data_IF_166896926256
#
_entry.id   IF_166896926256
#
_cell.length_a   1.000
_cell.length_b   1.000
_cell.length_c   1.000
_cell.angle_alpha   90.00
_cell.angle_beta   90.00
_cell.angle_gamma   90.00
#
_symmetry.space_group_name_H-M   'P 1'
#
loop_
_entity.id
_entity.type
_entity.pdbx_description
1 polymer ?
#
# COMPACT_ATOMS: atom_id res chain seq x y z
N UNK A 1 -7.14 3.21 27.52
CA UNK A 1 -5.54 2.13 27.14
C UNK A 1 -6.23 1.62 26.03
N UNK A 2 -6.88 1.23 25.17
CA UNK A 2 -7.21 0.41 24.40
C UNK A 2 -5.83 -0.79 24.28
N UNK A 3 -6.32 -2.31 24.53
CA UNK A 3 -4.97 -2.93 24.06
C UNK A 3 -5.10 -3.51 22.62
N UNK A 4 -4.06 -2.79 22.34
CA UNK A 4 -3.13 -3.51 20.76
C UNK A 4 -3.57 -4.99 20.54
N UNK A 5 -4.68 -5.51 20.36
CA UNK A 5 -4.79 -6.81 20.15
C UNK A 5 -3.90 -6.63 18.34
N UNK A 6 -3.23 -7.55 18.20
CA UNK A 6 -2.52 -8.08 17.33
C UNK A 6 -3.27 -8.49 16.17
N UNK A 7 -3.52 -7.69 15.32
CA UNK A 7 -4.39 -8.92 14.13
C UNK A 7 -3.19 -9.17 13.42
N UNK A 8 -3.27 -11.17 14.04
CA UNK A 8 -2.53 -11.68 12.95
C UNK A 8 -3.64 -12.28 11.95
N UNK A 9 -2.83 -12.19 10.80
CA UNK A 9 -3.22 -12.10 9.53
C UNK A 9 -3.98 -13.54 9.03
N UNK A 10 -5.17 -13.95 8.33
CA UNK A 10 -6.39 -14.72 8.00
C UNK A 10 -6.16 -16.03 7.38
N UNK A 11 -4.33 -15.97 7.92
CA UNK A 11 -3.49 -17.27 7.35
C UNK A 11 -3.76 -18.39 8.61
N UNK A 12 -4.18 -19.53 8.07
CA UNK A 12 -5.07 -20.71 8.66
C UNK A 12 -3.42 -22.13 8.51
N UNK A 13 -2.96 -21.84 9.33
CA UNK A 13 -1.57 -22.78 9.41
C UNK A 13 -2.30 -24.06 8.80
N UNK A 14 -3.60 -24.57 9.76
CA UNK A 14 -3.67 -26.11 9.64
C UNK A 14 -4.54 -26.12 7.86
N UNK A 15 -4.97 -25.21 6.71
CA UNK A 15 -4.43 -25.53 5.92
C UNK A 15 -3.77 -26.13 4.87
N UNK A 16 -2.29 -26.03 5.49
CA UNK A 16 -1.26 -26.17 4.94
C UNK A 16 -0.92 -27.70 5.36
N UNK A 17 -1.10 -28.45 3.64
CA UNK A 17 -0.78 -30.12 3.67
C UNK A 17 0.37 -30.28 4.79
N UNK A 18 0.13 -31.14 5.34
CA UNK A 18 1.52 -31.24 6.40
C UNK A 18 2.53 -31.59 6.09
N UNK A 19 2.25 -32.76 4.67
CA UNK A 19 3.95 -32.91 3.86
C UNK A 19 4.65 -31.85 3.25
N UNK A 20 3.87 -30.57 3.10
CA UNK A 20 4.61 -29.27 2.44
C UNK A 20 4.86 -28.23 3.93
N UNK A 21 5.12 -28.88 5.31
CA UNK A 21 4.98 -28.21 6.21
C UNK A 21 6.75 -27.80 6.27
N UNK A 22 7.27 -26.24 6.26
CA UNK A 22 8.68 -26.35 6.68
C UNK A 22 8.50 -25.67 8.10
N UNK A 23 9.46 -25.90 9.07
CA UNK A 23 9.65 -24.97 10.02
C UNK A 23 9.98 -23.22 9.70
N UNK A 24 9.34 -22.59 10.52
CA UNK A 24 9.68 -20.95 10.16
C UNK A 24 11.02 -20.62 9.46
N UNK A 25 12.00 -20.96 10.02
CA UNK A 25 13.11 -21.09 9.25
C UNK A 25 13.76 -21.36 7.65
N UNK A 26 12.54 -22.12 7.07
CA UNK A 26 12.59 -22.69 5.92
C UNK A 26 11.59 -21.87 4.89
N UNK A 27 10.95 -21.29 5.59
CA UNK A 27 10.33 -19.93 5.05
C UNK A 27 10.93 -18.80 5.43
N UNK A 28 11.68 -18.34 6.22
CA UNK A 28 12.52 -17.40 5.90
C UNK A 28 13.49 -17.14 4.57
N UNK A 29 14.20 -18.30 4.21
CA UNK A 29 14.97 -18.34 3.26
C UNK A 29 14.13 -18.54 1.66
N UNK A 30 13.04 -18.88 1.90
CA UNK A 30 12.31 -18.80 1.10
C UNK A 30 11.70 -17.05 0.64
N UNK A 31 10.84 -16.95 1.53
CA UNK A 31 10.84 -15.14 1.55
C UNK A 31 11.98 -14.37 1.41
N UNK A 32 13.57 -14.48 1.66
CA UNK A 32 14.21 -13.86 1.25
C UNK A 32 14.51 -14.11 -0.42
N UNK A 33 14.50 -15.44 -1.03
CA UNK A 33 14.97 -15.69 -2.08
C UNK A 33 13.77 -14.78 -3.11
N UNK A 34 12.41 -14.89 -2.30
CA UNK A 34 11.12 -13.98 -2.91
C UNK A 34 11.15 -12.71 -2.87
N UNK A 35 11.76 -12.30 -2.12
CA UNK A 35 12.16 -10.90 -2.05
C UNK A 35 13.75 -10.57 -3.30
N UNK A 36 14.41 -11.34 -3.38
CA UNK A 36 15.56 -10.91 -4.02
C UNK A 36 14.91 -11.27 -5.71
N UNK A 37 13.97 -11.93 -6.03
CA UNK A 37 13.56 -12.12 -7.17
C UNK A 37 12.66 -11.39 -7.64
N UNK A 38 11.82 -10.37 -6.96
CA UNK A 38 10.90 -9.52 -6.84
C UNK A 38 11.59 -8.11 -7.18
N UNK A 39 12.55 -8.11 -6.77
CA UNK A 39 13.43 -7.22 -6.53
C UNK A 39 14.47 -7.09 -8.53
N UNK A 40 14.34 -8.33 -8.51
CA UNK A 40 15.52 -8.24 -10.19
C UNK A 40 14.17 -8.49 -11.18
N UNK A 41 12.90 -8.70 -11.25
CA UNK A 41 11.62 -8.52 -12.04
C UNK A 41 11.72 -6.97 -11.90
N UNK A 42 11.34 -6.35 -10.62
CA UNK A 42 11.54 -4.76 -11.07
C UNK A 42 12.40 -4.41 -11.78
N UNK A 43 13.88 -4.67 -11.63
CA UNK A 43 14.67 -3.75 -12.17
C UNK A 43 14.66 -4.54 -13.57
N UNK A 44 14.69 -5.22 -13.74
CA UNK A 44 14.46 -6.19 -15.60
C UNK A 44 13.44 -5.17 -15.96
N UNK A 45 12.27 -4.76 -15.17
CA UNK A 45 11.41 -4.50 -16.24
C UNK A 45 11.81 -2.89 -16.24
N UNK A 46 12.52 -2.30 -15.29
CA UNK A 46 13.01 -0.87 -15.19
C UNK A 46 13.88 -1.05 -16.69
N UNK A 47 14.68 -1.74 -16.78
CA UNK A 47 15.39 -1.72 -17.83
C UNK A 47 15.26 -1.74 -19.27
N UNK A 48 14.23 -2.42 -19.14
CA UNK A 48 13.03 -2.76 -20.93
C UNK A 48 11.96 -1.64 -20.75
N UNK A 49 11.86 -1.27 -20.00
CA UNK A 49 10.52 -0.14 -20.24
C UNK A 49 11.21 1.34 -20.18
N UNK A 50 12.75 1.45 -19.72
CA UNK A 50 13.09 2.54 -19.30
C UNK A 50 12.19 3.63 -18.37
N UNK A 51 11.94 4.99 -18.62
CA UNK A 51 11.31 5.99 -17.95
C UNK A 51 9.62 5.71 -17.70
N UNK A 52 8.97 4.68 -18.81
CA UNK A 52 7.57 4.06 -18.63
C UNK A 52 7.36 2.60 -17.63
N UNK A 53 8.59 2.06 -16.82
CA UNK A 53 8.03 1.41 -16.11
C UNK A 53 7.25 1.67 -14.82
N UNK A 54 7.60 3.03 -14.30
CA UNK A 54 6.50 3.36 -13.20
C UNK A 54 5.29 3.49 -13.78
N UNK A 55 4.88 4.44 -14.74
CA UNK A 55 3.61 4.03 -14.95
C UNK A 55 2.62 3.03 -15.25
N UNK A 56 3.54 1.81 -16.12
CA UNK A 56 3.11 0.53 -16.32
C UNK A 56 2.39 0.21 -14.93
N UNK A 57 3.86 -0.05 -14.23
CA UNK A 57 3.08 -1.07 -12.45
C UNK A 57 2.11 -0.35 -12.58
N UNK A 58 2.33 1.31 -12.01
CA UNK A 58 1.10 2.09 -11.10
C UNK A 58 -0.45 1.88 -11.60
N UNK A 59 -0.19 1.67 -13.05
CA UNK A 59 -1.41 1.24 -13.33
C UNK A 59 -2.17 -0.12 -13.16
N UNK A 60 -0.75 -1.44 -13.15
CA UNK A 60 -1.35 -2.53 -12.82
C UNK A 60 -1.55 -2.39 -11.13
N UNK A 61 -1.02 -2.14 -11.04
CA UNK A 61 -1.42 -1.56 -8.77
C UNK A 61 -2.75 -1.34 -8.91
N UNK A 62 -3.09 -0.26 -9.34
CA UNK A 62 -4.68 0.63 -9.68
C UNK A 62 -5.22 -0.64 -10.20
N UNK A 63 -5.35 -1.00 -10.84
CA UNK A 63 -6.02 -2.55 -11.50
C UNK A 63 -6.49 -3.41 -10.21
N UNK A 64 -5.48 -3.91 -9.56
CA UNK A 64 -4.68 -5.26 -8.45
C UNK A 64 -6.03 -4.13 -7.06
N UNK A 65 -5.60 -2.90 -7.07
CA UNK A 65 -6.62 -2.36 -5.64
C UNK A 65 -7.81 -2.72 -6.18
N UNK A 66 -8.40 -1.71 -7.00
CA UNK A 66 -9.76 -1.86 -7.80
C UNK A 66 -10.89 -3.17 -7.60
N UNK A 67 -9.82 -4.39 -8.09
CA UNK A 67 -9.98 -6.22 -7.73
C UNK A 67 -10.27 -6.37 -6.63
N UNK A 68 -9.81 -5.86 -5.66
CA UNK A 68 -9.12 -6.40 -4.05
C UNK A 68 -10.61 -5.68 -3.26
N UNK A 69 -10.95 -4.73 -3.63
CA UNK A 69 -11.63 -3.68 -3.13
C UNK A 69 -12.91 -3.91 -3.33
N UNK A 70 -13.36 -4.70 -4.12
CA UNK A 70 -15.10 -5.21 -4.95
C UNK A 70 -16.01 -5.67 -3.87
N UNK A 71 -15.59 -6.41 -3.22
CA UNK A 71 -16.49 -7.17 -1.91
C UNK A 71 -16.85 -6.04 -0.56
N UNK A 72 -16.15 -4.57 -0.71
CA UNK A 72 -16.58 -4.08 0.56
C UNK A 72 -17.45 -3.14 0.25
N UNK A 73 -18.02 -2.41 1.50
CA UNK A 73 -18.92 -1.75 1.68
C UNK A 73 -18.56 -0.14 1.13
N UNK A 74 -19.46 -0.04 0.04
CA UNK A 74 -19.01 1.53 -0.16
C UNK A 74 -19.51 2.69 0.78
N UNK A 75 -18.75 3.65 0.69
CA UNK A 75 -18.81 4.98 1.70
C UNK A 75 -18.61 6.16 0.90
N UNK A 76 -19.08 7.21 1.35
CA UNK A 76 -18.81 8.69 1.19
C UNK A 76 -18.04 9.29 2.32
N UNK A 77 -17.87 8.53 3.47
CA UNK A 77 -17.22 9.11 4.30
C UNK A 77 -15.69 8.53 4.55
N UNK A 78 -14.77 9.66 4.12
CA UNK A 78 -12.96 9.39 4.09
C UNK A 78 -12.72 8.35 5.16
N UNK A 79 -13.34 8.92 6.69
CA UNK A 79 -12.59 8.10 7.70
C UNK A 79 -12.71 6.29 7.63
N UNK A 80 -14.07 6.17 7.41
CA UNK A 80 -15.10 4.94 7.05
C UNK A 80 -14.17 4.06 6.19
N UNK A 81 -13.96 4.71 4.76
CA UNK A 81 -13.08 4.43 3.51
C UNK A 81 -11.66 3.99 4.18
N UNK A 82 -10.49 4.78 4.92
CA UNK A 82 -9.46 4.42 5.90
C UNK A 82 -9.67 3.62 6.44
N UNK A 83 -10.92 3.26 7.03
CA UNK A 83 -10.52 1.98 8.39
C UNK A 83 -10.74 0.88 7.91
N UNK A 84 -11.48 1.09 6.44
CA UNK A 84 -12.13 0.08 5.09
C UNK A 84 -10.84 -0.31 4.47
N UNK A 85 -10.37 0.61 4.38
CA UNK A 85 -8.73 0.16 3.55
C UNK A 85 -7.47 -0.49 4.89
N UNK A 86 -7.63 -0.45 5.66
CA UNK A 86 -6.90 -0.83 6.54
C UNK A 86 -6.80 -2.28 6.72
N UNK A 87 -7.95 -2.49 6.53
CA UNK A 87 -8.47 -4.23 6.21
C UNK A 87 -8.05 -4.84 4.98
N UNK A 88 -8.14 -4.29 4.00
CA UNK A 88 -7.64 -5.07 2.90
C UNK A 88 -5.84 -4.72 2.39
N UNK A 89 -5.41 -3.58 2.83
CA UNK A 89 -3.72 -3.28 2.83
C UNK A 89 -2.98 -4.09 3.77
N UNK A 90 -3.89 -4.28 5.09
CA UNK A 90 -3.15 -4.09 6.49
C UNK A 90 -1.57 -4.93 6.77
N UNK A 91 -1.76 -6.21 5.52
CA UNK A 91 -1.20 -7.01 5.45
C UNK A 91 0.24 -7.00 5.06
N UNK A 92 0.14 -5.82 3.70
CA UNK A 92 1.02 -5.18 3.04
C UNK A 92 1.80 -4.19 3.61
N UNK A 93 1.35 -3.29 4.28
CA UNK A 93 1.61 -1.85 5.17
C UNK A 93 -0.04 -1.36 5.79
N UNK A 94 0.40 -0.86 7.33
CA UNK A 94 -0.79 -0.38 7.57
C UNK A 94 -0.33 1.01 7.41
N UNK A 95 -0.94 1.93 7.94
CA UNK A 95 -0.94 3.56 7.79
C UNK A 95 -1.57 4.25 8.78
N UNK A 96 -1.08 4.97 9.18
CA UNK A 96 -1.75 6.08 10.74
C UNK A 96 -1.45 7.58 10.00
N UNK A 97 -2.65 8.15 10.13
CA UNK A 97 -3.10 9.68 10.38
C UNK A 97 -1.73 10.63 10.77
N UNK A 98 -0.83 11.42 9.68
CA UNK A 98 -0.11 12.49 10.34
C UNK A 98 -0.54 13.69 9.60
N UNK A 99 -0.29 14.98 10.49
CA UNK A 99 -0.42 16.16 10.50
C UNK A 99 0.51 17.13 11.10
N UNK A 100 1.08 17.95 10.29
CA UNK A 100 2.20 18.97 11.29
C UNK A 100 1.84 19.66 12.18
N UNK A 101 2.71 20.05 13.17
CA UNK A 101 2.18 20.42 14.39
C UNK A 101 0.85 21.93 14.59
N UNK A 102 1.71 22.36 13.28
CA UNK A 102 0.69 23.95 13.47
C UNK A 102 -0.54 23.50 12.18
N UNK A 103 -0.96 22.11 11.90
CA UNK A 103 -2.24 22.28 11.29
C UNK A 103 -3.37 21.18 12.62
N UNK A 104 -4.30 22.18 12.59
CA UNK A 104 -5.17 21.74 13.32
C UNK A 104 -6.31 20.44 13.17
N UNK A 105 -6.19 20.01 12.07
CA UNK A 105 -7.12 18.74 11.31
C UNK A 105 -6.34 17.73 10.96
N UNK A 106 -6.47 16.89 10.89
CA UNK A 106 -5.80 15.40 9.86
C UNK A 106 -6.30 15.37 8.49
N UNK A 107 -7.48 16.08 8.28
CA UNK A 107 -8.12 15.80 7.47
C UNK A 107 -8.49 17.25 6.57
N UNK A 108 -7.81 17.84 5.34
CA UNK A 108 -8.09 18.99 5.12
C UNK A 108 -9.04 19.19 3.58
N UNK A 109 -9.88 19.92 3.86
CA UNK A 109 -11.00 20.16 2.69
C UNK A 109 -10.77 21.28 1.74
N UNK A 110 -10.39 21.59 0.80
CA UNK A 110 -10.80 22.46 -0.08
C UNK A 110 -11.42 22.42 -1.60
N UNK A 111 -11.74 23.09 -1.49
CA UNK A 111 -12.82 23.40 -2.95
C UNK A 111 -13.54 21.94 -3.10
N UNK A 112 -13.40 21.47 -3.87
CA UNK A 112 -13.79 19.69 -4.19
C UNK A 112 -12.62 18.86 -3.88
N UNK A 113 -11.66 19.14 -3.35
CA UNK A 113 -10.81 17.91 -2.92
C UNK A 113 -11.00 18.01 -1.26
N UNK A 114 -10.59 16.63 -0.90
CA UNK A 114 -10.13 15.89 0.56
C UNK A 114 -8.73 15.74 0.67
N UNK A 115 -7.71 16.06 1.59
CA UNK A 115 -6.46 15.40 1.73
C UNK A 115 -6.31 15.13 3.21
N UNK A 116 -5.70 14.01 3.01
CA UNK A 116 -4.94 13.59 4.11
C UNK A 116 -3.45 13.05 3.98
N UNK A 117 -2.38 13.32 5.46
CA UNK A 117 -1.59 12.86 4.87
C UNK A 117 -1.77 11.86 5.83
N UNK A 118 -0.03 10.89 5.16
CA UNK A 118 -0.46 9.25 6.32
C UNK A 118 0.90 9.06 5.97
N UNK A 119 1.38 8.22 7.08
CA UNK A 119 2.71 7.74 7.26
C UNK A 119 2.20 6.25 6.88
N UNK A 120 2.88 5.40 6.08
CA UNK A 120 3.33 4.56 5.88
C UNK A 120 3.98 3.96 6.53
N UNK A 121 3.68 2.71 6.77
CA UNK A 121 4.70 2.16 7.97
C UNK A 121 4.12 0.35 7.60
N UNK A 122 6.11 -0.97 7.95
CA UNK A 122 5.62 -1.57 7.41
C UNK A 122 5.68 -2.35 6.31
N UNK A 123 5.88 -1.97 5.20
CA UNK A 123 5.95 -1.85 4.08
C UNK A 123 6.65 -2.98 3.31
N UNK A 124 5.98 -4.11 2.82
CA UNK A 124 6.94 -4.94 2.82
C UNK A 124 7.95 -4.60 1.08
N UNK A 125 7.09 -4.14 0.42
CA UNK A 125 8.40 -3.02 -0.88
C UNK A 125 9.53 -2.46 0.25
N UNK A 126 9.61 -1.61 0.90
CA UNK A 126 10.53 -1.07 1.54
C UNK A 126 11.54 -2.75 2.01
N UNK A 127 11.31 -3.46 2.44
CA UNK A 127 12.28 -4.59 3.12
C UNK A 127 12.58 -5.16 1.82
N UNK A 128 11.77 -5.66 0.64
CA UNK A 128 12.60 -5.54 -0.44
C UNK A 128 13.32 -5.12 -1.73
N UNK A 129 13.14 -3.70 -1.03
CA UNK A 129 14.17 -3.03 -1.85
C UNK A 129 15.53 -2.92 -0.64
N UNK A 130 15.42 -2.90 0.46
CA UNK A 130 16.47 -2.83 1.31
C UNK A 130 17.62 -4.14 0.79
N UNK A 131 16.91 -5.39 0.82
CA UNK A 131 17.28 -6.73 0.89
C UNK A 131 18.19 -6.70 -0.51
N UNK A 132 17.95 -6.08 -1.52
CA UNK A 132 17.86 -6.09 -2.96
C UNK A 132 18.91 -4.84 -3.48
N UNK A 133 19.27 -4.18 -2.43
CA UNK A 133 19.74 -2.71 -2.32
C UNK A 133 18.98 -1.82 -3.39
N UNK A 134 18.00 -2.02 -3.48
CA UNK A 134 17.36 -0.49 -5.22
C UNK A 134 16.80 0.43 -4.02
N UNK A 135 17.04 1.24 -5.05
CA UNK A 135 16.32 2.64 -4.82
C UNK A 135 14.78 2.83 -4.14
N UNK A 136 14.27 3.09 -3.62
CA UNK A 136 12.81 3.59 -3.30
C UNK A 136 12.23 4.91 -3.88
N UNK A 137 11.01 4.84 -4.33
CA UNK A 137 10.33 6.00 -5.44
C UNK A 137 10.62 5.25 -6.88
N UNK A 138 10.96 3.65 -7.16
CA UNK A 138 11.39 3.30 -7.99
C UNK A 138 9.97 2.10 -8.38
N UNK A 139 9.92 1.19 -9.48
CA UNK A 139 8.32 0.54 -10.24
C UNK A 139 7.62 -0.23 -8.56
N UNK A 140 8.29 -1.17 -7.76
CA UNK A 140 7.53 -1.57 -6.95
C UNK A 140 7.26 -0.70 -5.73
N UNK A 141 7.32 0.97 -5.72
CA UNK A 141 6.89 2.08 -4.50
C UNK A 141 5.56 2.06 -5.97
N UNK A 142 5.59 2.33 -6.93
CA UNK A 142 4.68 2.75 -7.87
C UNK A 142 3.38 1.67 -8.11
N UNK A 143 3.92 0.85 -8.09
CA UNK A 143 2.90 -0.34 -7.99
C UNK A 143 1.81 -0.47 -6.47
N UNK A 144 2.37 -0.43 -5.38
CA UNK A 144 1.99 -0.32 -4.32
C UNK A 144 0.99 0.46 -4.20
N UNK A 145 1.40 2.14 -4.23
CA UNK A 145 0.51 3.41 -4.56
C UNK A 145 -0.53 3.34 -5.72
N UNK A 146 -0.62 2.25 -6.67
CA UNK A 146 -1.65 2.36 -7.71
C UNK A 146 -2.44 1.33 -6.91
N UNK A 147 -2.02 0.38 -5.76
CA UNK A 147 -2.79 -0.39 -5.44
C UNK A 147 -3.39 0.25 -3.84
N UNK A 148 -3.07 1.05 -3.49
CA UNK A 148 -3.88 1.54 -2.72
C UNK A 148 -4.55 2.70 -3.73
N UNK A 149 -4.46 3.79 -4.01
CA UNK A 149 -5.18 4.68 -5.28
C UNK A 149 -6.31 3.84 -5.53
N UNK A 150 -6.97 2.52 -6.10
CA UNK A 150 -7.38 1.46 -6.91
C UNK A 150 -8.41 1.21 -5.97
N UNK A 151 -7.93 0.54 -4.44
CA UNK A 151 -8.73 0.19 -3.52
C UNK A 151 -9.28 1.35 -3.16
N UNK A 152 -9.18 2.53 -2.85
CA UNK A 152 -9.55 3.95 -2.67
C UNK A 152 -10.86 4.64 -3.47
N UNK A 153 -10.15 4.31 -4.66
CA UNK A 153 -11.74 4.97 -5.80
C UNK A 153 -12.65 3.94 -5.62
N UNK A 154 -12.04 2.65 -5.95
CA UNK A 154 -12.71 1.39 -5.69
C UNK A 154 -14.28 1.58 -4.27
N UNK A 155 -13.76 1.79 -3.37
CA UNK A 155 -14.32 1.91 -2.16
C UNK A 155 -15.22 3.09 -2.00
N UNK A 156 -14.62 4.30 -2.44
CA UNK A 156 -15.35 5.92 -3.03
C UNK A 156 -15.76 5.98 -3.87
N UNK A 157 -15.89 5.48 -4.58
CA UNK A 157 -16.43 6.02 -6.11
C UNK A 157 -16.28 6.94 -6.58
N UNK A 158 -15.42 7.58 -5.94
CA UNK A 158 -14.73 9.11 -6.35
C UNK A 158 -12.87 8.63 -7.18
N UNK A 159 -12.54 9.91 -7.81
CA UNK A 159 -10.79 9.72 -8.11
C UNK A 159 -9.68 9.96 -6.94
N UNK A 160 -9.26 9.46 -7.05
CA UNK A 160 -7.94 9.47 -6.17
C UNK A 160 -6.26 9.94 -6.28
N UNK A 161 -5.70 10.18 -5.52
CA UNK A 161 -4.24 10.34 -5.78
C UNK A 161 -3.69 10.29 -4.77
N UNK A 162 -2.58 9.57 -4.84
CA UNK A 162 -1.38 9.47 -3.94
C UNK A 162 -0.34 10.22 -4.11
N UNK A 163 0.96 10.78 -3.01
CA UNK A 163 1.68 11.88 -3.96
C UNK A 163 2.96 11.58 -2.62
N UNK A 164 3.66 11.27 -3.17
CA UNK A 164 4.97 10.79 -2.11
C UNK A 164 5.46 11.80 -1.99
N UNK A 165 5.31 12.50 -0.58
CA UNK A 165 6.07 13.51 0.04
C UNK A 165 7.62 12.99 0.44
N UNK A 166 7.47 12.10 1.10
CA UNK A 166 8.79 11.78 1.67
C UNK A 166 9.24 10.02 1.92
N UNK A 167 10.15 9.63 1.39
CA UNK A 167 10.53 8.12 1.46
C UNK A 167 11.53 7.92 2.72
N UNK A 168 10.94 7.55 3.65
CA UNK A 168 12.28 7.46 4.86
C UNK A 168 12.40 6.13 4.85
N UNK A 169 13.46 5.40 6.05
CA UNK A 169 13.90 4.46 6.30
C UNK A 169 12.91 3.58 7.46
N UNK A 170 11.81 4.58 8.05
CA UNK A 170 10.76 3.59 8.98
C UNK A 170 9.46 3.77 8.59
N UNK A 171 9.14 4.49 8.04
CA UNK A 171 7.83 5.16 7.29
C UNK A 171 7.98 5.90 6.13
N UNK A 172 7.21 6.04 5.30
CA UNK A 172 6.79 6.49 3.93
C UNK A 172 5.72 7.83 4.42
N UNK A 173 6.12 9.44 4.13
CA UNK A 173 4.95 10.06 4.03
C UNK A 173 4.28 10.18 2.78
N UNK A 174 2.80 10.42 2.77
CA UNK A 174 1.93 10.40 1.82
C UNK A 174 0.96 11.37 1.79
N UNK A 175 0.84 12.05 0.83
CA UNK A 175 -0.71 12.73 0.54
C UNK A 175 -1.64 12.29 -0.13
N UNK A 176 -2.97 11.60 0.28
CA UNK A 176 -4.00 11.07 -0.36
C UNK A 176 -4.94 12.03 -0.61
N UNK A 177 -5.39 12.44 -1.64
CA UNK A 177 -6.36 13.18 -2.40
C UNK A 177 -7.15 12.40 -3.15
N UNK A 178 -8.25 13.34 -2.70
CA UNK A 178 -10.00 12.63 -3.30
C UNK A 178 -10.59 13.48 -3.84
N UNK A 179 -10.87 13.91 -5.08
CA UNK A 179 -11.19 14.44 -5.75
C UNK A 179 -12.93 14.11 -5.98
N UNK A 180 -14.06 15.22 -5.45
CA UNK A 180 -15.46 14.81 -6.06
C UNK A 180 -15.35 15.56 -7.01
N UNK A 181 -16.17 14.93 -8.45
CA UNK A 181 -16.81 15.23 -9.33
C UNK A 181 -17.72 16.01 -9.20
N UNK A 182 -17.98 17.36 -9.41
CA UNK A 182 -18.94 17.76 -9.00
C UNK A 182 -20.09 17.50 -10.55
N UNK A 183 -21.31 16.67 -9.50
CA UNK A 183 -22.34 16.18 -10.50
C UNK A 183 -22.65 17.60 -11.05
#
# INVERSE_FOLDING_TARGET
MSEITDTLGTFKPELIPKETGGNLDDYEDALHVLMKFMGSMSSALEQVSGRGANAIVYQAGKRMGHESAKMMDKTEDLEKALYELSEVLGEEFYFIKWKPDAQNSYVLQKDNEVTVKLLFMDCVVRQTLRRTGLPQKGPLCYLLYGYMVGAVEEVMDLKAKVDIDHVGPNACLKTLTIKWSAK
#
